data_IF_860276372286
#
_entry.id   IF_860276372286
#
_cell.length_a   1.000
_cell.length_b   1.000
_cell.length_c   1.000
_cell.angle_alpha   90.00
_cell.angle_beta   90.00
_cell.angle_gamma   90.00
#
_symmetry.space_group_name_H-M   'P 1'
#
loop_
_entity.id
_entity.type
_entity.pdbx_description
1 polymer ?
#
# COMPACT_ATOMS: atom_id res chain seq x y z
N UNK A 1 -5.73 -4.63 -22.42
CA UNK A 1 -5.96 -3.46 -21.27
C UNK A 1 -7.18 -2.54 -21.72
N UNK A 2 -7.95 -2.03 -20.86
CA UNK A 2 -8.79 -1.37 -21.49
C UNK A 2 -7.96 0.29 -21.43
N UNK A 3 -7.56 0.50 -20.91
CA UNK A 3 -6.41 1.66 -21.32
C UNK A 3 -5.27 1.48 -22.54
N UNK A 4 -5.22 0.99 -23.07
CA UNK A 4 -4.68 0.71 -24.45
C UNK A 4 -5.91 0.98 -25.14
N UNK A 5 -6.61 0.03 -25.35
CA UNK A 5 -8.05 0.67 -26.12
C UNK A 5 -8.57 2.04 -26.16
N UNK A 6 -8.30 2.49 -25.13
CA UNK A 6 -8.72 4.25 -24.67
C UNK A 6 -7.62 5.05 -25.59
N UNK A 7 -6.17 4.79 -25.63
CA UNK A 7 -5.10 5.52 -26.01
C UNK A 7 -5.22 5.48 -27.31
N UNK A 8 -5.39 4.13 -27.91
CA UNK A 8 -6.04 3.68 -29.53
C UNK A 8 -7.13 4.35 -29.98
N UNK A 9 -8.27 4.35 -29.23
CA UNK A 9 -9.47 5.32 -29.34
C UNK A 9 -8.74 7.04 -29.80
N UNK A 10 -8.39 7.69 -28.48
CA UNK A 10 -7.59 8.30 -28.44
C UNK A 10 -6.69 9.20 -30.19
N UNK A 11 -5.92 8.25 -30.36
CA UNK A 11 -4.86 8.56 -31.72
C UNK A 11 -5.30 8.01 -33.21
N UNK A 12 -6.83 7.67 -33.02
CA UNK A 12 -8.01 7.70 -33.84
C UNK A 12 -8.56 8.87 -34.32
N UNK A 13 -8.52 9.81 -32.94
CA UNK A 13 -9.66 10.93 -33.02
C UNK A 13 -8.86 12.02 -34.33
N UNK A 14 -10.66 12.33 -34.83
CA UNK A 14 -10.22 13.06 -36.30
C UNK A 14 -11.99 14.22 -36.36
N UNK A 15 -12.10 15.16 -37.53
CA UNK A 15 -13.04 15.55 -37.06
C UNK A 15 -14.23 14.80 -37.68
N UNK A 16 -14.00 13.74 -38.62
CA UNK A 16 -15.40 13.38 -38.64
C UNK A 16 -16.06 12.09 -38.04
N UNK A 17 -14.89 11.38 -37.37
CA UNK A 17 -15.37 10.60 -36.15
C UNK A 17 -15.33 11.04 -34.75
N UNK A 18 -15.50 12.34 -34.48
CA UNK A 18 -15.41 12.35 -32.97
C UNK A 18 -16.51 12.37 -31.99
N UNK A 19 -17.62 12.10 -32.59
CA UNK A 19 -18.46 11.89 -31.63
C UNK A 19 -19.07 10.58 -31.62
N UNK A 20 -18.45 9.85 -32.72
CA UNK A 20 -18.45 8.20 -32.04
C UNK A 20 -17.22 7.62 -31.22
N UNK A 21 -16.10 8.33 -31.50
CA UNK A 21 -14.82 7.96 -30.73
C UNK A 21 -15.25 7.87 -29.22
N UNK A 22 -15.76 9.51 -28.69
CA UNK A 22 -16.36 9.82 -28.10
C UNK A 22 -17.26 9.31 -27.27
N UNK A 23 -17.85 8.32 -27.66
CA UNK A 23 -19.09 7.53 -26.56
C UNK A 23 -18.36 6.40 -26.40
N UNK A 24 -17.60 5.68 -27.34
CA UNK A 24 -16.79 4.68 -26.79
C UNK A 24 -15.45 5.11 -25.59
N UNK A 25 -15.30 6.11 -25.78
CA UNK A 25 -14.16 6.63 -24.92
C UNK A 25 -14.97 6.88 -23.09
N UNK A 26 -16.31 7.32 -23.29
CA UNK A 26 -16.99 7.64 -22.26
C UNK A 26 -17.23 6.23 -21.73
N UNK A 27 -17.96 4.84 -22.76
CA UNK A 27 -17.73 3.91 -22.23
C UNK A 27 -16.85 3.03 -21.03
N UNK A 28 -15.29 3.17 -22.03
CA UNK A 28 -14.43 2.21 -21.29
C UNK A 28 -13.68 2.97 -20.30
N UNK A 29 -14.40 4.38 -20.02
CA UNK A 29 -13.97 5.39 -18.84
C UNK A 29 -14.96 4.65 -17.97
N UNK A 30 -16.19 4.24 -17.59
CA UNK A 30 -16.87 3.55 -17.01
C UNK A 30 -16.75 3.17 -16.89
N UNK A 31 -16.41 1.32 -17.31
CA UNK A 31 -16.30 0.51 -17.18
C UNK A 31 -15.06 0.47 -16.24
N UNK A 32 -14.00 1.39 -16.26
CA UNK A 32 -12.97 1.72 -15.55
C UNK A 32 -13.25 2.48 -14.43
N UNK A 33 -14.08 3.13 -14.02
CA UNK A 33 -14.92 3.89 -12.70
C UNK A 33 -15.66 2.90 -12.00
N UNK A 34 -15.84 1.80 -12.83
CA UNK A 34 -16.82 0.72 -12.02
C UNK A 34 -16.16 -0.55 -11.75
N UNK A 35 -14.82 -0.22 -11.81
CA UNK A 35 -14.12 -1.31 -11.60
C UNK A 35 -14.73 -2.63 -11.98
N UNK A 36 -14.97 -2.66 -13.53
CA UNK A 36 -15.84 -3.81 -13.92
C UNK A 36 -14.80 -4.17 -14.84
N UNK A 37 -14.19 -5.59 -15.60
CA UNK A 37 -13.33 -6.25 -16.44
C UNK A 37 -13.71 -5.95 -18.15
N UNK A 38 -12.39 -6.31 -18.43
CA UNK A 38 -12.66 -6.71 -19.83
C UNK A 38 -13.84 -7.37 -20.75
N UNK A 39 -14.29 -8.11 -19.99
CA UNK A 39 -15.39 -9.26 -20.40
C UNK A 39 -16.42 -8.65 -20.24
N UNK A 40 -16.95 -7.45 -19.30
CA UNK A 40 -18.09 -6.17 -19.72
C UNK A 40 -18.18 -5.26 -20.40
N UNK A 41 -17.63 -4.86 -21.05
CA UNK A 41 -17.69 -4.44 -22.97
C UNK A 41 -18.70 -4.86 -23.39
N UNK A 42 -19.22 -6.63 -23.05
CA UNK A 42 -20.11 -6.73 -23.54
C UNK A 42 -21.61 -6.50 -23.58
N UNK A 43 -21.25 -6.07 -22.17
CA UNK A 43 -22.59 -4.77 -21.69
C UNK A 43 -23.31 -3.92 -22.71
N UNK A 44 -24.49 -3.60 -22.45
CA UNK A 44 -24.59 -2.25 -23.69
C UNK A 44 -24.76 -1.62 -22.57
N UNK A 45 -24.32 0.29 -23.70
CA UNK A 45 -23.89 1.12 -22.88
C UNK A 45 -25.41 2.13 -21.99
N UNK A 46 -26.20 1.13 -21.87
CA UNK A 46 -27.46 1.81 -21.10
C UNK A 46 -27.48 0.48 -20.18
N UNK A 47 -27.30 0.00 -19.76
CA UNK A 47 -26.31 -1.22 -18.66
C UNK A 47 -25.43 0.03 -17.99
N UNK A 48 -24.23 -0.04 -18.98
CA UNK A 48 -23.29 0.65 -17.69
C UNK A 48 -23.65 1.65 -17.03
N UNK A 49 -24.23 2.65 -17.77
CA UNK A 49 -24.87 4.06 -17.55
C UNK A 49 -25.95 3.86 -16.48
N UNK A 50 -26.50 2.90 -16.33
CA UNK A 50 -27.63 2.07 -14.97
C UNK A 50 -26.16 1.94 -13.67
N UNK A 51 -25.78 1.09 -14.09
CA UNK A 51 -25.15 0.87 -12.71
C UNK A 51 -23.90 1.91 -12.32
N UNK A 52 -23.51 3.14 -13.19
CA UNK A 52 -22.91 4.35 -13.24
C UNK A 52 -23.83 4.82 -12.21
N UNK A 53 -24.86 5.06 -12.76
CA UNK A 53 -25.98 6.28 -12.01
C UNK A 53 -26.44 5.32 -10.17
N UNK A 54 -26.14 4.38 -10.60
CA UNK A 54 -26.69 3.43 -8.91
C UNK A 54 -25.21 3.58 -8.01
N UNK A 55 -24.27 3.69 -8.94
CA UNK A 55 -22.52 4.04 -7.73
C UNK A 55 -22.88 5.08 -7.22
N UNK A 56 -23.11 6.40 -8.21
CA UNK A 56 -23.20 7.77 -8.17
C UNK A 56 -24.26 8.23 -7.01
N UNK A 57 -25.38 7.38 -6.88
CA UNK A 57 -26.28 7.53 -6.09
C UNK A 57 -26.15 7.28 -4.81
N UNK A 58 -25.31 6.15 -4.91
CA UNK A 58 -24.44 5.23 -3.23
C UNK A 58 -23.21 6.05 -2.70
N UNK A 59 -22.76 6.76 -3.90
CA UNK A 59 -21.68 7.48 -3.36
C UNK A 59 -22.27 8.67 -2.73
N UNK A 60 -23.12 9.53 -3.33
CA UNK A 60 -23.52 10.50 -2.77
C UNK A 60 -24.41 10.32 -0.95
N UNK A 61 -25.35 9.15 -1.32
CA UNK A 61 -25.35 8.97 0.22
C UNK A 61 -24.56 8.55 1.22
N UNK A 62 -23.47 8.02 1.02
CA UNK A 62 -22.42 7.85 1.64
C UNK A 62 -21.38 9.34 2.63
N UNK A 63 -21.39 10.02 1.04
CA UNK A 63 -20.91 11.17 1.73
C UNK A 63 -21.87 12.19 2.33
N UNK A 64 -23.17 11.96 2.81
CA UNK A 64 -24.34 13.03 3.18
C UNK A 64 -24.25 12.28 4.29
N UNK A 65 -23.94 10.87 4.82
CA UNK A 65 -24.12 10.20 5.63
C UNK A 65 -22.75 9.48 6.16
N UNK A 66 -21.98 10.58 6.80
CA UNK A 66 -20.07 9.98 6.72
C UNK A 66 -20.46 9.54 8.53
N UNK A 67 -20.65 8.15 8.86
CA UNK A 67 -20.39 7.24 9.20
C UNK A 67 -19.25 7.18 10.27
N UNK A 68 -18.75 7.76 11.10
CA UNK A 68 -18.01 6.34 11.86
C UNK A 68 -16.47 6.84 11.06
N UNK A 69 -16.19 7.79 10.31
CA UNK A 69 -14.70 8.63 9.82
C UNK A 69 -14.38 9.01 10.60
N UNK A 70 -13.99 9.16 11.81
CA UNK A 70 -13.22 9.74 12.77
C UNK A 70 -11.65 9.10 12.57
N UNK A 71 -11.16 8.95 12.08
CA UNK A 71 -9.98 8.78 11.41
C UNK A 71 -9.27 8.21 12.43
N UNK A 72 -9.78 7.23 13.38
CA UNK A 72 -8.88 6.85 14.17
C UNK A 72 -8.26 5.55 14.36
N UNK A 73 -8.39 4.54 13.69
CA UNK A 73 -7.69 3.68 13.08
C UNK A 73 -6.53 4.56 12.01
N UNK A 74 -6.81 5.13 11.39
CA UNK A 74 -6.08 5.69 10.27
C UNK A 74 -4.71 6.40 10.69
N UNK A 75 -5.34 7.54 12.19
CA UNK A 75 -4.24 8.05 12.40
C UNK A 75 -3.38 7.50 13.65
N UNK A 76 -3.94 6.38 14.22
CA UNK A 76 -3.15 5.37 15.22
C UNK A 76 -1.92 4.25 14.86
N UNK A 77 -1.95 4.09 13.57
CA UNK A 77 -1.67 3.64 12.72
C UNK A 77 -0.35 4.20 12.12
N UNK A 78 -0.78 5.37 11.33
CA UNK A 78 0.21 6.27 10.89
C UNK A 78 0.67 6.37 11.85
N UNK A 79 0.72 6.37 12.82
CA UNK A 79 1.82 6.95 14.10
C UNK A 79 2.69 5.66 14.55
N UNK A 80 2.12 4.70 14.44
CA UNK A 80 2.65 3.01 14.61
C UNK A 80 3.66 2.92 13.74
N UNK A 81 3.04 2.94 12.37
CA UNK A 81 3.63 3.20 11.14
C UNK A 81 5.30 3.90 11.11
N UNK A 82 5.15 4.86 11.46
CA UNK A 82 6.35 5.76 11.15
C UNK A 82 7.17 5.72 12.38
N UNK A 83 6.71 4.87 13.60
CA UNK A 83 7.78 4.49 14.85
C UNK A 83 8.22 3.26 14.48
N UNK A 84 7.64 2.50 14.01
CA UNK A 84 8.24 1.28 13.43
C UNK A 84 9.46 1.91 12.21
N UNK A 85 9.12 2.44 11.46
CA UNK A 85 10.59 3.09 10.54
C UNK A 85 11.18 3.80 11.00
N UNK A 86 10.93 4.66 11.93
CA UNK A 86 12.10 5.63 12.65
C UNK A 86 12.80 4.86 13.82
N UNK A 87 12.38 3.89 14.51
CA UNK A 87 13.10 2.54 15.16
C UNK A 87 14.00 1.88 14.61
N UNK A 88 13.41 1.26 13.00
CA UNK A 88 14.70 0.64 12.18
C UNK A 88 15.83 1.93 12.09
N UNK A 89 15.12 2.82 11.25
CA UNK A 89 16.49 3.99 10.81
C UNK A 89 17.44 4.18 11.77
N UNK A 90 16.82 4.26 13.54
CA UNK A 90 17.56 5.20 14.43
C UNK A 90 18.87 4.02 14.83
N UNK A 91 18.51 2.12 14.47
CA UNK A 91 19.33 1.16 14.90
C UNK A 91 20.29 1.06 13.67
N UNK A 92 20.24 2.18 12.48
CA UNK A 92 21.53 1.60 11.40
C UNK A 92 20.71 0.82 10.45
N UNK A 93 19.75 0.47 10.22
CA UNK A 93 19.35 -0.09 9.09
C UNK A 93 18.10 0.78 8.17
N UNK A 94 18.66 2.21 8.00
CA UNK A 94 18.41 3.06 6.89
C UNK A 94 17.30 2.17 5.61
N UNK A 95 18.28 1.28 5.43
CA UNK A 95 17.60 1.05 3.81
C UNK A 95 16.55 0.08 4.12
N UNK A 96 16.11 -1.01 5.11
CA UNK A 96 14.94 -1.57 5.76
C UNK A 96 14.00 -0.93 5.82
N UNK A 97 14.28 0.42 6.39
CA UNK A 97 13.12 1.57 6.73
C UNK A 97 12.27 2.10 5.44
N UNK A 98 13.52 2.17 4.31
CA UNK A 98 13.07 2.62 3.02
C UNK A 98 12.18 1.47 2.48
N UNK A 99 13.03 0.56 2.52
CA UNK A 99 11.73 -1.47 2.32
C UNK A 99 11.13 -1.20 2.49
N UNK A 100 10.58 -1.30 4.04
CA UNK A 100 8.95 -1.58 4.47
C UNK A 100 8.06 -0.18 3.93
N UNK A 101 8.42 1.35 4.36
CA UNK A 101 8.13 2.09 3.30
C UNK A 101 7.38 1.97 2.11
N UNK A 102 8.07 1.82 1.15
CA UNK A 102 8.31 1.14 -0.38
C UNK A 102 6.63 0.10 -0.80
N UNK A 103 7.57 -1.38 0.34
CA UNK A 103 6.20 -2.07 0.29
C UNK A 103 5.12 -1.82 0.38
N UNK A 104 4.85 -1.01 1.96
CA UNK A 104 3.58 -0.85 2.28
C UNK A 104 2.99 0.51 1.36
N UNK A 105 3.53 1.17 0.59
CA UNK A 105 3.32 2.09 -0.68
C UNK A 105 2.65 1.21 -1.76
N UNK A 106 3.02 0.20 -1.89
CA UNK A 106 3.20 -0.87 -3.05
C UNK A 106 1.74 -1.53 -2.74
N UNK A 107 1.68 -2.07 -1.44
CA UNK A 107 0.33 -3.23 -1.01
C UNK A 107 -0.89 -2.34 -0.78
N UNK A 108 -0.94 -0.78 -1.10
CA UNK A 108 -1.82 -0.10 -1.02
C UNK A 108 -2.14 0.78 -2.75
N UNK A 109 -1.50 0.25 -3.48
CA UNK A 109 -1.26 0.30 -5.04
C UNK A 109 -0.83 1.65 -5.12
N UNK A 110 0.33 2.18 -4.46
CA UNK A 110 0.98 3.33 -4.72
C UNK A 110 2.06 2.84 -5.88
N UNK A 111 2.34 1.91 -6.48
CA UNK A 111 3.68 1.81 -7.36
C UNK A 111 3.81 2.59 -7.80
N UNK A 112 2.98 3.44 -8.76
CA UNK A 112 3.38 4.47 -9.66
C UNK A 112 3.75 5.61 -8.66
N UNK A 113 3.28 6.06 -7.58
CA UNK A 113 3.81 7.03 -7.13
C UNK A 113 4.94 6.94 -6.09
N UNK A 114 5.81 5.76 -6.34
CA UNK A 114 7.14 5.30 -5.65
C UNK A 114 7.87 5.81 -7.15
N UNK A 115 7.75 5.15 -8.31
CA UNK A 115 8.27 5.84 -9.59
C UNK A 115 8.65 6.95 -10.21
N UNK A 116 7.35 7.58 -9.51
CA UNK A 116 7.45 9.10 -9.56
C UNK A 116 8.24 10.06 -8.81
N UNK A 117 8.18 9.29 -7.36
CA UNK A 117 9.29 10.11 -6.77
C UNK A 117 10.90 9.81 -7.25
N UNK A 118 10.86 8.64 -7.77
CA UNK A 118 12.21 8.36 -8.29
C UNK A 118 12.38 9.54 -9.41
N UNK A 119 11.81 9.68 -10.16
CA UNK A 119 12.10 10.48 -11.77
C UNK A 119 12.03 12.26 -11.27
N UNK A 120 11.19 12.26 -9.97
CA UNK A 120 11.29 14.00 -10.08
C UNK A 120 12.52 13.97 -9.24
N UNK A 121 13.00 13.34 -8.18
CA UNK A 121 14.36 13.31 -7.95
C UNK A 121 15.64 12.32 -8.93
N UNK A 122 15.61 12.63 -10.02
CA UNK A 122 16.36 12.22 -11.03
C UNK A 122 17.10 10.95 -10.93
N UNK A 123 16.65 10.02 -10.32
CA UNK A 123 16.66 8.48 -10.09
C UNK A 123 18.57 8.70 -9.19
N UNK A 124 18.88 10.16 -8.68
CA UNK A 124 20.73 9.86 -8.10
C UNK A 124 20.31 8.60 -7.16
N UNK A 125 21.56 7.74 -7.00
CA UNK A 125 21.41 6.81 -5.94
C UNK A 125 21.44 6.93 -4.99
N UNK A 126 22.17 8.54 -4.24
CA UNK A 126 22.37 9.18 -3.58
C UNK A 126 20.84 9.48 -2.92
N UNK A 127 19.54 9.41 -3.41
CA UNK A 127 18.46 9.80 -2.93
C UNK A 127 17.76 8.49 -2.98
N UNK A 128 17.84 7.43 -3.16
CA UNK A 128 17.21 6.04 -3.16
C UNK A 128 17.37 5.49 -1.89
N UNK A 129 18.81 5.30 -1.41
CA UNK A 129 18.91 5.11 0.36
C UNK A 129 18.93 6.59 1.43
N UNK A 130 18.35 7.74 0.89
CA UNK A 130 17.92 8.84 1.90
C UNK A 130 17.07 8.78 2.61
N UNK A 131 17.48 9.51 4.05
CA UNK A 131 16.47 9.93 4.63
C UNK A 131 15.68 10.53 4.03
N UNK A 132 15.68 11.76 3.13
CA UNK A 132 14.91 12.48 2.36
C UNK A 132 13.21 11.98 1.43
N UNK A 133 14.48 10.22 1.14
CA UNK A 133 13.37 9.48 0.14
C UNK A 133 12.38 8.69 1.22
N UNK A 134 12.82 8.33 1.90
CA UNK A 134 12.36 7.34 3.52
C UNK A 134 10.85 8.55 3.83
N UNK A 135 11.30 10.13 4.11
CA UNK A 135 10.09 11.28 4.31
C UNK A 135 9.13 11.19 3.48
N UNK A 136 9.51 10.98 2.07
CA UNK A 136 9.19 10.86 1.16
C UNK A 136 7.85 10.05 1.04
N UNK A 137 8.56 8.92 0.98
CA UNK A 137 7.52 7.71 1.26
C UNK A 137 6.61 7.90 2.41
N UNK A 138 7.11 8.16 3.29
CA UNK A 138 6.31 8.21 4.22
C UNK A 138 4.73 9.05 3.73
N UNK A 139 5.33 10.56 3.68
CA UNK A 139 4.36 11.19 2.84
C UNK A 139 3.09 10.61 1.99
N UNK A 140 3.63 10.00 1.19
CA UNK A 140 2.86 9.43 -0.01
C UNK A 140 1.89 8.09 0.72
N UNK A 141 2.48 7.28 1.49
CA UNK A 141 1.60 6.57 2.33
C UNK A 141 0.56 6.82 3.00
N UNK A 142 0.70 7.80 4.01
CA UNK A 142 -0.20 8.79 4.44
C UNK A 142 -1.38 9.57 3.91
N UNK A 143 -0.44 10.06 2.82
CA UNK A 143 -1.38 10.63 1.35
C UNK A 143 -2.50 9.76 0.69
N UNK A 144 -1.88 8.32 -0.10
CA UNK A 144 -2.77 7.64 -0.38
C UNK A 144 -3.65 6.62 0.45
N UNK A 145 -3.40 6.40 1.64
CA UNK A 145 -3.52 5.56 2.18
C UNK A 145 -5.03 6.73 3.12
N UNK A 146 -4.98 7.75 3.90
CA UNK A 146 -6.10 8.59 3.84
C UNK A 146 -6.95 8.28 2.59
N UNK A 147 -6.81 8.56 1.44
CA UNK A 147 -7.50 8.46 0.16
C UNK A 147 -8.65 7.50 -0.26
N UNK A 148 -7.99 6.49 0.48
CA UNK A 148 -8.35 5.28 0.42
C UNK A 148 -9.70 4.69 1.48
N UNK A 149 -9.67 5.62 2.94
CA UNK A 149 -10.41 5.62 3.89
C UNK A 149 -11.16 6.26 4.57
N UNK A 150 -10.66 7.41 4.13
CA UNK A 150 -11.65 8.66 4.64
C UNK A 150 -13.37 8.64 3.63
N UNK A 151 -13.93 7.63 3.12
CA UNK A 151 -15.28 7.99 3.15
C UNK A 151 -15.96 6.81 3.60
N UNK A 152 -15.62 5.97 4.43
CA UNK A 152 -15.61 4.95 4.85
C UNK A 152 -15.19 4.01 5.94
N UNK A 153 -15.82 3.83 7.40
CA UNK A 153 -14.99 3.30 8.45
C UNK A 153 -15.13 1.54 7.76
N UNK A 154 -15.81 0.99 7.23
CA UNK A 154 -15.57 -0.45 6.62
C UNK A 154 -14.29 -0.43 5.73
N UNK A 155 -14.01 0.81 5.32
CA UNK A 155 -12.70 0.83 4.25
C UNK A 155 -11.37 0.97 5.28
N UNK A 156 -12.02 1.98 5.97
CA UNK A 156 -10.91 2.38 7.18
C UNK A 156 -10.34 0.75 7.90
N UNK A 157 -11.35 -0.18 8.62
CA UNK A 157 -11.10 -1.20 9.29
C UNK A 157 -10.29 -2.04 8.57
N UNK A 158 -10.90 -2.51 7.27
CA UNK A 158 -10.31 -3.24 6.29
C UNK A 158 -9.15 -2.55 5.72
N UNK A 159 -9.03 -2.16 5.20
CA UNK A 159 -7.65 -1.61 4.83
C UNK A 159 -6.50 -1.65 6.16
N UNK A 160 -7.06 -1.30 7.21
CA UNK A 160 -5.76 -0.57 8.26
C UNK A 160 -5.53 -1.87 8.84
N UNK A 161 -6.56 -2.69 9.24
CA UNK A 161 -5.84 -4.46 9.39
C UNK A 161 -5.44 -5.12 8.32
N UNK A 162 -5.79 -4.93 7.43
CA UNK A 162 -5.49 -5.42 5.98
C UNK A 162 -3.51 -5.11 5.84
N UNK A 163 -3.07 -3.76 6.00
CA UNK A 163 -1.73 -3.56 6.27
C UNK A 163 -1.10 -3.97 7.47
N UNK A 164 -1.70 -3.91 8.20
CA UNK A 164 -1.49 -4.66 9.79
C UNK A 164 -0.91 -6.05 9.75
N UNK A 165 -1.41 -6.61 9.28
CA UNK A 165 -1.02 -8.00 9.17
C UNK A 165 0.32 -8.08 7.82
N UNK A 166 0.01 -7.62 6.83
CA UNK A 166 0.66 -7.56 5.55
C UNK A 166 2.15 -7.17 5.83
N UNK A 167 2.20 -6.09 6.71
CA UNK A 167 3.46 -5.42 7.14
C UNK A 167 4.13 -6.47 8.03
N UNK A 168 2.99 -7.60 8.95
CA UNK A 168 3.39 -8.02 9.41
C UNK A 168 4.17 -9.70 9.29
N UNK A 169 3.77 -9.98 8.20
CA UNK A 169 3.93 -11.05 7.28
C UNK A 169 5.01 -10.71 6.60
N UNK A 170 5.55 -9.66 5.83
CA UNK A 170 6.71 -9.25 5.11
C UNK A 170 7.93 -9.59 6.37
N UNK A 171 7.46 -8.39 7.45
CA UNK A 171 8.61 -8.58 8.41
C UNK A 171 8.98 -10.32 8.90
N UNK A 172 7.94 -11.29 8.59
CA UNK A 172 8.54 -12.59 8.90
C UNK A 172 8.75 -13.23 7.85
N UNK A 173 8.63 -12.86 6.71
CA UNK A 173 9.23 -13.25 5.79
C UNK A 173 10.65 -13.31 5.49
N UNK A 174 11.60 -11.72 6.05
CA UNK A 174 12.61 -11.43 5.63
C UNK A 174 13.22 -12.05 7.28
N UNK A 175 13.04 -12.15 8.20
CA UNK A 175 13.60 -13.56 9.00
C UNK A 175 13.46 -14.72 7.93
N UNK A 176 12.73 -15.45 7.52
CA UNK A 176 12.81 -16.70 7.29
C UNK A 176 13.90 -16.56 5.72
N UNK A 177 13.67 -15.30 4.66
CA UNK A 177 14.85 -15.20 4.02
C UNK A 177 16.19 -15.36 4.75
N UNK A 178 16.31 -14.19 5.57
CA UNK A 178 17.20 -14.43 6.47
C UNK A 178 17.94 -15.61 6.99
N UNK A 179 17.29 -16.40 7.46
CA UNK A 179 17.63 -18.17 7.81
C UNK A 179 18.39 -18.96 6.15
N UNK A 180 17.05 -18.44 5.35
CA UNK A 180 17.42 -19.25 4.03
C UNK A 180 19.15 -19.31 3.41
N UNK A 181 19.23 -17.91 3.39
CA UNK A 181 20.76 -17.19 2.99
C UNK A 181 21.61 -17.89 3.75
N UNK A 182 21.70 -17.25 5.26
CA UNK A 182 22.15 -18.59 6.41
C UNK A 182 22.42 -19.80 6.07
N UNK A 183 21.61 -20.56 6.23
CA UNK A 183 21.80 -21.76 5.76
C UNK A 183 22.50 -22.10 4.02
N UNK A 184 22.45 -21.56 3.16
CA UNK A 184 22.68 -21.63 1.94
C UNK A 184 24.35 -21.84 1.87
N UNK A 185 25.03 -20.57 2.96
CA UNK A 185 26.28 -20.26 3.09
C UNK A 185 26.81 -21.28 3.97
N UNK A 186 26.31 -21.99 4.81
CA UNK A 186 26.65 -23.15 5.70
C UNK A 186 26.96 -24.53 4.82
N UNK A 187 26.03 -24.27 3.79
CA UNK A 187 26.26 -25.63 2.63
C UNK A 187 27.72 -25.43 1.87
N UNK A 188 28.03 -23.76 1.37
CA UNK A 188 29.22 -24.07 1.30
C UNK A 188 30.73 -23.73 1.81
N UNK A 189 30.11 -24.32 3.36
CA UNK A 189 31.38 -24.41 4.42
C UNK A 189 32.80 -24.89 3.55
N UNK A 190 32.62 -25.65 2.20
CA UNK A 190 33.71 -26.58 1.65
C UNK A 190 34.77 -25.33 0.66
N UNK A 191 34.00 -24.14 0.11
CA UNK A 191 34.62 -23.31 -0.24
C UNK A 191 34.92 -21.89 0.40
N UNK A 192 34.20 -21.17 1.51
CA UNK A 192 34.44 -20.11 2.16
C UNK A 192 34.84 -20.65 3.91
N UNK A 193 35.57 -19.88 3.81
CA UNK A 193 36.33 -20.04 5.27
C UNK A 193 35.32 -19.98 6.68
N UNK A 194 35.51 -21.30 7.29
CA UNK A 194 34.18 -20.60 9.04
C UNK A 194 34.15 -19.39 9.67
N UNK A 195 35.41 -18.16 9.36
CA UNK A 195 35.80 -17.30 9.81
C UNK A 195 35.12 -16.08 9.02
N UNK A 196 35.24 -16.41 7.68
CA UNK A 196 34.29 -15.85 6.92
C UNK A 196 33.04 -15.44 6.73
N UNK A 197 32.61 -16.76 6.93
CA UNK A 197 30.93 -17.13 7.38
C UNK A 197 30.29 -16.54 8.86
N UNK A 198 30.87 -16.66 9.92
CA UNK A 198 30.77 -15.99 10.90
C UNK A 198 30.83 -14.54 11.13
N UNK A 199 31.57 -14.19 9.80
CA UNK A 199 31.39 -12.30 9.62
C UNK A 199 30.71 -11.89 8.72
N UNK A 200 30.01 -12.63 8.06
CA UNK A 200 28.47 -12.67 7.23
C UNK A 200 27.17 -13.02 8.17
N UNK A 201 27.64 -13.72 8.85
CA UNK A 201 26.56 -14.09 9.68
C UNK A 201 26.35 -13.10 10.96
N UNK A 202 26.35 -11.57 11.12
CA UNK A 202 26.06 -11.08 11.95
C UNK A 202 24.54 -11.37 13.11
N UNK A 203 24.92 -12.08 13.85
CA UNK A 203 23.97 -12.30 14.95
C UNK A 203 23.27 -11.31 15.11
N UNK A 204 23.53 -10.13 15.21
CA UNK A 204 22.86 -8.83 15.81
C UNK A 204 21.66 -8.83 14.38
N UNK A 205 21.74 -8.65 13.27
CA UNK A 205 20.69 -8.74 12.38
C UNK A 205 19.90 -9.84 12.59
N UNK A 206 20.58 -10.73 12.87
CA UNK A 206 18.70 -12.12 12.79
C UNK A 206 18.25 -11.44 13.90
N UNK A 207 19.22 -11.08 15.37
CA UNK A 207 18.29 -11.08 16.59
C UNK A 207 17.31 -9.23 16.29
N UNK A 208 17.95 -8.59 14.86
CA UNK A 208 17.28 -7.49 14.83
C UNK A 208 16.03 -7.55 14.41
N UNK A 209 15.77 -8.86 13.12
CA UNK A 209 14.90 -8.72 12.67
C UNK A 209 13.64 -9.44 13.59
N UNK A 210 14.00 -10.20 14.66
CA UNK A 210 13.19 -10.79 14.87
C UNK A 210 12.24 -9.67 15.54
N UNK A 211 13.67 -9.21 16.57
CA UNK A 211 12.65 -7.83 17.18
C UNK A 211 11.84 -6.51 16.53
N UNK A 212 12.07 -6.52 15.12
CA UNK A 212 11.50 -5.87 14.98
C UNK A 212 9.61 -6.56 14.71
N UNK A 213 9.67 -7.87 14.35
CA UNK A 213 8.66 -8.53 14.47
C UNK A 213 7.77 -8.33 16.12
N UNK A 214 8.26 -8.51 16.93
CA UNK A 214 8.26 -8.61 18.40
C UNK A 214 7.52 -6.98 18.42
N UNK A 215 8.21 -6.33 18.12
CA UNK A 215 7.94 -4.58 17.74
C UNK A 215 6.50 -4.60 17.64
N UNK A 216 6.65 -4.48 16.03
CA UNK A 216 5.30 -4.38 15.19
C UNK A 216 4.09 -5.37 16.22
N UNK A 217 4.40 -6.14 16.45
CA UNK A 217 3.11 -6.69 17.42
C UNK A 217 2.70 -6.17 18.06
N UNK A 218 3.84 -5.66 19.49
CA UNK A 218 3.23 -5.18 20.46
C UNK A 218 2.12 -3.44 20.37
N UNK A 219 3.16 -2.86 19.47
CA UNK A 219 2.24 -1.64 18.61
C UNK A 219 0.89 -1.95 18.68
N UNK A 220 1.01 -3.09 17.57
CA UNK A 220 -0.15 -3.03 16.89
C UNK A 220 -1.41 -4.26 17.74
N UNK A 221 -1.21 -4.74 18.60
CA UNK A 221 -2.11 -5.66 19.34
C UNK A 221 -3.33 -5.02 19.18
N UNK A 222 -3.42 -3.73 19.39
CA UNK A 222 -4.87 -3.34 19.33
C UNK A 222 -5.89 -3.31 17.87
N UNK A 223 -5.25 -2.87 16.79
CA UNK A 223 -5.48 -2.88 15.82
C UNK A 223 -5.83 -4.46 15.19
N UNK A 224 -5.28 -5.51 15.44
CA UNK A 224 -5.56 -6.48 15.27
C UNK A 224 -6.39 -7.69 16.42
N UNK A 225 -7.15 -7.27 16.89
CA UNK A 225 -7.95 -7.12 18.71
C UNK A 225 -9.81 -6.96 17.95
N UNK A 226 -10.45 -7.56 17.57
CA UNK A 226 -12.02 -6.99 17.22
C UNK A 226 -12.60 -6.34 18.15
N UNK A 227 -12.14 -6.41 19.45
CA UNK A 227 -13.26 -6.03 20.68
C UNK A 227 -12.36 -4.59 20.91
N UNK A 228 -11.49 -4.51 20.47
CA UNK A 228 -10.56 -3.15 21.20
C UNK A 228 -11.22 -2.27 19.79
N UNK A 229 -11.16 -2.34 18.59
CA UNK A 229 -11.59 -1.94 17.58
C UNK A 229 -13.25 -1.50 17.49
N UNK A 230 -14.05 -2.27 18.15
CA UNK A 230 -15.84 -1.95 18.60
C UNK A 230 -15.61 -1.19 19.42
N UNK A 231 -15.04 -1.33 20.49
CA UNK A 231 -14.95 -0.16 21.65
C UNK A 231 -14.69 1.09 21.17
N UNK A 232 -13.57 1.24 20.43
CA UNK A 232 -12.84 2.50 19.68
C UNK A 232 -14.32 3.55 19.01
N UNK A 233 -15.42 2.99 18.77
CA UNK A 233 -16.19 3.45 17.76
C UNK A 233 -17.76 3.48 18.35
N UNK A 234 -17.67 2.73 19.38
CA UNK A 234 -18.59 2.56 20.37
C UNK A 234 -18.39 4.00 21.78
N UNK A 235 -17.25 4.49 21.96
CA UNK A 235 -16.82 5.53 22.78
C UNK A 235 -17.12 6.81 22.22
N UNK A 236 -17.18 6.90 20.73
CA UNK A 236 -17.34 8.27 19.81
C UNK A 236 -18.85 8.33 19.48
N UNK A 237 -20.07 7.51 20.21
CA UNK A 237 -21.08 7.55 19.75
C UNK A 237 -21.80 9.04 21.00
N UNK A 238 -21.13 8.88 22.12
CA UNK A 238 -21.07 9.30 23.57
C UNK A 238 -20.59 10.45 23.70
N UNK A 239 -20.40 11.27 22.68
CA UNK A 239 -19.49 12.33 22.63
C UNK A 239 -19.98 13.53 21.72
#
# INVERSE_FOLDING_TARGET
>A
MIEDKMRNLVSLLNGDNVYEIKEDLIKCLDILTLSLDEKDQKLSKEKINRIYSIMQKRKNFRSENKIGTNLILFKDFIKKFYSLLDDVKDKGYLQDSVEIASDCLKGIGGINREFKLLVVNEKSEEYVYSKDHLNDLKKEVESLLYEKVYESIYEEIYTIVGLTHSIRFDLEEKCKEYGRIVLSLLELEDEISKEELKKVLHNEYALELQRRVYYWDNVTIGLRNHYYIEKLYENTEND
#
